data_IF_571165493670
#
_entry.id   IF_571165493670
#
_cell.length_a   1.000
_cell.length_b   1.000
_cell.length_c   1.000
_cell.angle_alpha   90.00
_cell.angle_beta   90.00
_cell.angle_gamma   90.00
#
_symmetry.space_group_name_H-M   'P 1'
#
loop_
_entity.id
_entity.type
_entity.pdbx_description
1 polymer ?
#
# COMPACT_ATOMS: atom_id res chain seq x y z
N UNK A 1 -3.26 4.70 -15.81
CA UNK A 1 -3.59 4.75 -14.22
C UNK A 1 -4.48 6.27 -14.50
N UNK A 2 -3.69 7.64 -14.89
CA UNK A 2 -4.38 8.50 -15.15
C UNK A 2 -5.75 8.20 -16.01
N UNK A 3 -6.15 8.01 -17.10
CA UNK A 3 -7.30 8.03 -17.79
C UNK A 3 -8.22 6.84 -17.03
N UNK A 4 -7.61 5.93 -16.85
CA UNK A 4 -8.73 4.69 -15.72
C UNK A 4 -9.29 5.68 -14.36
N UNK A 5 -8.03 6.13 -13.86
CA UNK A 5 -8.60 6.99 -12.87
C UNK A 5 -10.07 8.10 -13.07
N UNK A 6 -9.80 8.99 -13.94
CA UNK A 6 -10.92 9.64 -15.12
C UNK A 6 -11.58 9.00 -15.30
N UNK A 7 -11.41 7.99 -15.58
CA UNK A 7 -13.14 7.09 -16.16
C UNK A 7 -13.96 6.34 -14.58
N UNK A 8 -13.21 6.12 -14.15
CA UNK A 8 -13.84 5.69 -12.82
C UNK A 8 -14.45 6.96 -11.80
N UNK A 9 -13.75 8.24 -12.09
CA UNK A 9 -14.35 9.52 -11.22
C UNK A 9 -15.72 10.02 -12.32
N UNK A 10 -15.60 9.84 -13.37
CA UNK A 10 -16.35 10.51 -14.09
C UNK A 10 -17.59 9.89 -14.63
N UNK A 11 -17.54 8.64 -14.66
CA UNK A 11 -18.37 7.94 -15.06
C UNK A 11 -19.20 7.03 -14.24
N UNK A 12 -18.32 6.44 -13.24
CA UNK A 12 -19.14 5.60 -12.24
C UNK A 12 -19.49 6.76 -11.12
N UNK A 13 -18.63 7.76 -10.86
CA UNK A 13 -19.11 9.04 -9.87
C UNK A 13 -18.52 8.61 -8.44
N UNK A 14 -18.03 9.18 -7.06
CA UNK A 14 -17.60 8.86 -5.78
C UNK A 14 -19.34 8.69 -5.26
N UNK A 15 -19.07 8.01 -4.37
CA UNK A 15 -19.89 7.64 -3.07
C UNK A 15 -20.51 8.77 -2.63
N UNK A 16 -21.53 9.16 -1.75
CA UNK A 16 -21.71 10.68 -1.28
C UNK A 16 -21.13 10.59 -0.10
N UNK A 17 -20.79 12.13 0.21
CA UNK A 17 -20.25 12.71 1.14
C UNK A 17 -18.32 11.92 0.83
N UNK A 18 -17.80 10.79 0.44
CA UNK A 18 -16.66 11.13 -0.11
C UNK A 18 -15.66 12.27 -1.02
N UNK A 19 -15.34 12.88 -0.30
CA UNK A 19 -14.05 14.24 -0.71
C UNK A 19 -13.16 13.81 -2.30
N UNK A 20 -12.34 12.77 -2.25
CA UNK A 20 -11.66 11.99 -2.98
C UNK A 20 -11.84 10.80 -3.16
N UNK A 21 -11.79 9.89 -4.00
CA UNK A 21 -11.30 8.34 -3.65
C UNK A 21 -9.38 8.26 -3.66
N UNK A 22 -9.15 6.99 -3.23
CA UNK A 22 -7.95 6.74 -3.21
C UNK A 22 -7.85 5.55 -4.06
N UNK A 23 -6.33 5.23 -4.65
CA UNK A 23 -5.75 4.47 -5.04
C UNK A 23 -5.17 3.48 -3.98
N UNK A 24 -5.75 2.53 -3.97
CA UNK A 24 -5.64 1.49 -2.77
C UNK A 24 -5.17 -0.10 -2.70
N UNK A 25 -3.78 -0.78 -2.78
CA UNK A 25 -3.59 -1.47 -3.04
C UNK A 25 -2.82 -2.38 -1.66
N UNK A 26 -3.19 -4.29 -2.06
CA UNK A 26 -3.10 -4.72 -0.60
C UNK A 26 -1.42 -4.92 -1.48
N UNK A 27 -0.62 -4.45 -0.20
CA UNK A 27 1.18 -4.80 0.22
C UNK A 27 1.07 -6.24 0.27
N UNK A 28 2.37 -6.74 -0.10
CA UNK A 28 2.90 -8.14 0.67
C UNK A 28 3.81 -7.85 2.12
N UNK A 29 3.80 -8.82 2.86
CA UNK A 29 4.91 -8.65 4.19
C UNK A 29 5.43 -10.01 4.49
N UNK A 30 6.00 -9.94 4.89
CA UNK A 30 7.28 -10.86 5.31
C UNK A 30 6.35 -12.13 5.78
N UNK A 31 5.28 -12.21 6.68
CA UNK A 31 4.47 -13.31 6.64
C UNK A 31 3.64 -13.61 6.02
N UNK A 32 3.27 -12.94 4.88
CA UNK A 32 2.44 -13.39 3.98
C UNK A 32 1.06 -12.78 3.67
N UNK A 33 0.95 -12.07 5.05
CA UNK A 33 -0.65 -11.80 4.76
C UNK A 33 -1.01 -10.35 3.75
N UNK A 34 0.03 -9.79 3.92
CA UNK A 34 0.06 -8.46 3.46
C UNK A 34 -0.90 -7.37 4.00
N UNK A 35 -0.98 -6.29 3.57
CA UNK A 35 -1.30 -4.58 4.07
C UNK A 35 -1.97 -3.98 3.38
N UNK A 36 -3.45 -3.17 3.66
CA UNK A 36 -3.50 -2.06 2.52
C UNK A 36 -2.93 -0.89 2.58
N UNK A 37 -2.46 -0.28 1.78
CA UNK A 37 -1.62 0.78 1.87
C UNK A 37 -2.73 1.73 0.63
N UNK A 38 -3.21 3.22 1.17
CA UNK A 38 -3.73 4.00 0.32
C UNK A 38 -3.46 5.48 1.24
N UNK A 39 -3.65 6.73 0.53
CA UNK A 39 -3.39 6.71 -0.99
C UNK A 39 -2.10 6.50 -2.05
N UNK A 40 -1.97 5.59 -3.06
CA UNK A 40 -1.06 5.49 -3.67
C UNK A 40 -0.56 6.39 -4.87
N UNK A 41 -1.34 6.98 -5.42
CA UNK A 41 -0.84 8.51 -6.11
C UNK A 41 -2.77 8.83 -6.72
N UNK A 42 -3.90 8.56 -6.30
CA UNK A 42 -5.26 9.20 -7.01
C UNK A 42 -4.96 10.61 -7.02
N UNK A 43 -4.61 11.01 -6.09
CA UNK A 43 -4.53 12.86 -5.37
C UNK A 43 -3.28 12.80 -4.95
N UNK A 44 -2.29 14.24 -5.88
CA UNK A 44 -1.22 14.34 -5.54
C UNK A 44 -0.91 15.31 -3.75
N UNK A 45 -2.14 15.62 -3.90
CA UNK A 45 -2.45 16.83 -2.66
C UNK A 45 -3.81 16.31 -1.99
N UNK A 46 -3.69 16.19 -0.64
CA UNK A 46 -4.50 15.70 0.00
C UNK A 46 -5.14 16.78 1.68
N UNK A 47 -5.91 16.95 1.94
CA UNK A 47 -6.17 17.19 2.95
C UNK A 47 -6.65 16.15 4.64
N UNK A 48 -6.64 17.24 5.13
CA UNK A 48 -6.40 16.08 6.63
C UNK A 48 -7.63 14.75 6.73
N UNK A 49 -9.04 15.40 6.19
CA UNK A 49 -10.68 14.98 6.01
C UNK A 49 -10.52 14.22 5.18
N UNK A 50 -9.68 13.79 3.89
CA UNK A 50 -9.02 13.33 2.82
C UNK A 50 -8.31 11.80 3.82
N UNK A 51 -7.65 12.02 4.35
CA UNK A 51 -6.80 10.73 5.13
C UNK A 51 -7.51 10.13 6.32
N UNK A 52 -8.63 11.10 6.64
CA UNK A 52 -9.89 10.30 7.69
C UNK A 52 -10.48 9.25 6.68
N UNK A 53 -11.06 9.74 5.93
CA UNK A 53 -11.85 9.35 5.04
C UNK A 53 -11.24 8.23 4.32
N UNK A 54 -9.81 7.92 4.02
CA UNK A 54 -9.13 7.10 3.41
C UNK A 54 -8.84 5.47 5.19
N UNK A 55 -8.85 6.18 5.58
CA UNK A 55 -8.29 5.44 6.85
C UNK A 55 -9.76 4.93 7.10
N UNK A 56 -11.11 5.14 6.92
CA UNK A 56 -12.23 4.59 7.51
C UNK A 56 -12.62 3.69 6.19
N UNK A 57 -12.25 3.73 4.61
CA UNK A 57 -12.42 3.63 3.59
C UNK A 57 -11.52 2.07 3.58
N UNK A 58 -10.52 2.61 4.18
CA UNK A 58 -9.27 1.21 4.10
C UNK A 58 -9.75 -0.12 5.52
N UNK A 59 -10.30 0.58 6.49
CA UNK A 59 -10.74 -0.52 7.49
C UNK A 59 -11.92 -1.13 7.18
N UNK A 60 -12.76 -0.87 6.44
CA UNK A 60 -14.01 -1.09 5.96
C UNK A 60 -13.62 -2.47 5.12
N UNK A 61 -12.72 -1.90 3.98
CA UNK A 61 -11.74 -3.40 2.81
C UNK A 61 -11.41 -3.95 3.50
N UNK A 62 -10.63 -3.59 4.60
CA UNK A 62 -9.75 -4.94 5.41
C UNK A 62 -10.38 -5.48 6.36
N UNK A 63 -11.65 -5.56 6.92
CA UNK A 63 -12.86 -6.10 7.87
C UNK A 63 -13.62 -6.83 6.66
N UNK A 64 -14.53 -6.34 4.92
CA UNK A 64 -15.30 -6.99 4.92
C UNK A 64 -14.64 -7.66 3.87
N UNK A 65 -13.41 -7.16 3.20
CA UNK A 65 -12.84 -8.04 2.14
C UNK A 65 -12.00 -8.98 2.50
N UNK A 66 -10.94 -8.44 3.10
CA UNK A 66 -10.00 -9.52 3.68
C UNK A 66 -9.98 -9.83 5.30
N UNK A 67 -11.25 -10.25 5.80
CA UNK A 67 -11.41 -10.64 6.94
C UNK A 67 -10.86 -10.01 8.21
N UNK A 68 -10.66 -9.34 8.24
CA UNK A 68 -9.65 -8.73 9.30
C UNK A 68 -10.47 -8.20 10.20
N UNK A 69 -10.86 -8.70 11.24
CA UNK A 69 -12.04 -8.45 12.45
C UNK A 69 -11.75 -6.74 13.07
N UNK A 70 -10.70 -6.76 13.76
CA UNK A 70 -10.52 -4.90 14.06
C UNK A 70 -8.82 -4.78 13.72
N UNK A 71 -8.76 -4.19 12.35
CA UNK A 71 -7.77 -3.82 11.49
C UNK A 71 -6.85 -2.70 12.40
N UNK A 72 -5.48 -3.27 12.12
CA UNK A 72 -4.86 -1.92 12.86
C UNK A 72 -4.52 -0.98 11.87
N UNK A 73 -5.21 0.14 12.02
CA UNK A 73 -4.31 1.53 11.15
C UNK A 73 -3.67 2.14 11.56
N UNK A 74 -2.23 2.48 10.86
CA UNK A 74 -1.20 3.15 10.85
C UNK A 74 -1.20 4.30 9.86
N UNK A 75 -1.14 5.52 10.73
CA UNK A 75 -0.53 6.65 9.64
C UNK A 75 1.43 6.73 9.44
N UNK A 76 1.22 6.88 7.89
CA UNK A 76 3.04 6.10 7.68
C UNK A 76 3.41 8.09 7.53
N UNK A 77 4.64 7.81 8.77
CA UNK A 77 5.24 9.05 9.03
C UNK A 77 6.81 8.67 9.19
N UNK A 78 7.37 9.99 9.98
CA UNK A 78 8.79 9.47 9.34
C UNK A 78 9.54 9.32 11.05
N UNK A 79 8.40 8.54 11.83
CA UNK A 79 9.05 8.34 13.27
C UNK A 79 7.91 7.85 13.82
N UNK A 80 8.07 7.16 14.68
CA UNK A 80 6.65 6.44 15.55
C UNK A 80 5.97 7.23 16.87
N UNK A 81 6.95 8.56 16.89
CA UNK A 81 6.49 9.25 18.55
C UNK A 81 5.05 10.28 17.48
N UNK A 82 4.05 10.69 18.44
CA UNK A 82 2.55 11.08 17.99
C UNK A 82 3.26 12.72 17.05
N UNK A 83 4.07 13.16 18.08
CA UNK A 83 4.30 14.53 17.40
C UNK A 83 5.21 14.89 16.11
N UNK A 84 5.70 13.37 15.67
CA UNK A 84 6.43 13.57 13.84
C UNK A 84 5.81 13.54 13.03
N UNK A 85 6.36 14.31 11.87
CA UNK A 85 5.66 14.53 10.78
C UNK A 85 5.41 16.02 10.24
N UNK A 86 4.58 16.42 8.85
CA UNK A 86 4.57 17.37 8.30
C UNK A 86 3.49 18.01 9.28
N UNK A 87 3.15 19.10 9.07
CA UNK A 87 1.48 19.77 9.53
C UNK A 87 0.40 19.04 8.72
N UNK A 88 0.23 18.28 8.03
CA UNK A 88 -0.96 17.75 7.31
C UNK A 88 -0.63 16.11 8.59
N UNK A 89 0.55 15.41 8.27
CA UNK A 89 0.41 14.27 9.02
C UNK A 89 -0.02 14.64 10.85
N UNK A 90 0.27 15.74 11.21
CA UNK A 90 0.32 15.79 12.77
C UNK A 90 -1.22 16.22 12.93
N UNK A 91 -2.08 17.03 12.11
CA UNK A 91 -3.57 17.31 12.17
C UNK A 91 -4.43 16.06 11.63
N UNK A 92 -3.66 14.85 10.68
CA UNK A 92 -4.07 13.43 10.46
C UNK A 92 -3.86 12.73 12.04
N UNK A 93 -3.42 12.68 12.51
CA UNK A 93 -2.95 12.01 14.31
C UNK A 93 -3.87 12.38 14.98
N UNK A 94 -4.00 14.08 15.46
CA UNK A 94 -5.14 14.51 16.32
C UNK A 94 -6.73 13.86 15.81
N UNK A 95 -7.34 14.11 14.31
CA UNK A 95 -8.27 13.16 14.25
C UNK A 95 -8.31 12.00 14.19
N UNK A 96 -7.23 11.11 13.79
CA UNK A 96 -7.38 9.71 13.54
C UNK A 96 -7.41 9.16 15.46
N UNK A 97 -7.00 9.81 16.16
CA UNK A 97 -6.93 9.57 17.63
C UNK A 97 -8.54 9.63 18.03
N UNK A 98 -9.56 10.66 17.77
CA UNK A 98 -10.69 10.74 17.83
C UNK A 98 -11.81 10.22 16.89
N UNK A 99 -11.37 9.62 15.74
CA UNK A 99 -12.32 8.57 15.15
C UNK A 99 -12.43 7.27 14.94
N UNK A 100 -13.48 6.12 15.69
CA UNK A 100 -13.78 5.33 15.65
C UNK A 100 -12.66 4.10 14.61
N UNK A 101 -11.80 3.74 15.17
CA UNK A 101 -10.60 3.08 13.89
C UNK A 101 -9.83 2.73 15.38
N UNK A 102 -9.65 1.07 14.99
CA UNK A 102 -8.97 0.70 15.75
C UNK A 102 -7.17 1.35 15.51
N UNK A 103 -6.75 2.45 15.54
CA UNK A 103 -5.59 3.34 14.99
C UNK A 103 -4.30 2.84 16.57
N UNK A 104 -3.05 2.58 15.30
CA UNK A 104 -2.13 2.36 16.12
C UNK A 104 -0.93 3.22 16.05
N UNK A 105 -1.28 4.18 15.70
CA UNK A 105 -0.12 5.72 15.68
C UNK A 105 0.22 5.45 14.15
N UNK A 106 1.56 6.44 14.60
CA UNK A 106 2.72 6.34 13.22
C UNK A 106 3.15 5.60 13.11
N UNK A 107 3.45 4.75 11.79
CA UNK A 107 4.33 3.73 11.36
C UNK A 107 4.87 4.64 10.13
N UNK A 108 6.57 3.75 10.66
CA UNK A 108 7.88 4.26 9.14
C UNK A 108 7.99 3.16 8.46
N UNK A 109 8.16 3.52 7.34
CA UNK A 109 8.34 3.21 5.87
C UNK A 109 9.20 2.10 5.95
N UNK A 110 10.46 2.06 7.04
CA UNK A 110 10.85 0.51 6.72
C UNK A 110 10.27 -0.23 7.61
N UNK A 111 9.28 -0.29 8.35
CA UNK A 111 8.21 -1.22 8.99
C UNK A 111 7.79 -2.10 8.34
N UNK A 112 6.94 -1.34 7.21
CA UNK A 112 5.47 -1.55 6.12
C UNK A 112 5.96 -3.08 5.92
N UNK A 113 6.66 -4.07 5.10
CA UNK A 113 6.72 -5.51 4.73
C UNK A 113 7.09 -6.36 6.01
N UNK A 114 7.39 -5.69 7.36
CA UNK A 114 7.08 -6.45 8.47
C UNK A 114 5.54 -6.48 9.00
N UNK A 115 4.85 -6.06 8.12
CA UNK A 115 3.33 -6.48 8.70
C UNK A 115 3.00 -5.21 10.27
N UNK A 116 3.21 -4.55 10.06
CA UNK A 116 3.12 -2.94 11.32
C UNK A 116 2.04 -2.80 11.65
N UNK A 117 1.00 -2.80 10.41
CA UNK A 117 -0.54 -2.31 10.59
C UNK A 117 -0.91 -3.56 9.22
N UNK A 118 -2.25 -3.31 9.26
CA UNK A 118 -3.00 -3.78 8.31
C UNK A 118 -3.88 -3.39 7.61
N UNK A 119 -4.02 -1.78 7.53
CA UNK A 119 -4.35 -0.45 6.71
C UNK A 119 -3.09 0.82 7.05
N UNK A 120 -2.02 0.89 6.02
CA UNK A 120 -1.59 2.61 6.12
C UNK A 120 -2.10 3.45 5.59
N UNK A 121 -2.22 4.30 5.91
CA UNK A 121 -2.50 5.86 5.03
C UNK A 121 -1.93 7.10 5.20
N UNK A 122 -1.52 7.22 3.71
CA UNK A 122 -0.64 8.40 3.76
C UNK A 122 -1.40 9.34 2.41
N UNK A 123 -1.03 10.53 1.84
CA UNK A 123 -1.46 10.96 0.87
C UNK A 123 -0.63 10.40 -0.61
N UNK A 124 -1.02 10.84 -2.01
CA UNK A 124 -0.49 9.74 -2.76
C UNK A 124 0.28 10.41 -3.21
N UNK A 125 1.13 11.54 -2.77
CA UNK A 125 2.41 11.99 -3.18
C UNK A 125 3.74 10.88 -2.63
N UNK A 126 3.30 10.97 -1.05
CA UNK A 126 4.08 10.00 -0.94
C UNK A 126 3.71 8.79 -0.94
N UNK A 127 2.32 8.10 -0.89
CA UNK A 127 2.23 6.70 -0.96
C UNK A 127 2.92 6.24 -2.63
N UNK A 128 2.71 7.02 -3.60
CA UNK A 128 3.38 6.86 -5.08
C UNK A 128 5.09 6.55 -4.28
N UNK A 129 5.68 7.57 -4.23
CA UNK A 129 6.98 7.39 -3.64
C UNK A 129 7.27 6.43 -3.20
N UNK A 130 6.60 5.88 -2.12
CA UNK A 130 7.10 4.85 -0.71
C UNK A 130 7.13 3.62 -2.13
N UNK A 131 5.62 3.12 -2.76
CA UNK A 131 4.81 2.11 -3.27
C UNK A 131 6.40 2.04 -4.62
N UNK A 132 6.90 2.83 -5.42
CA UNK A 132 8.01 3.18 -6.38
C UNK A 132 9.35 2.46 -5.78
N UNK A 133 9.75 2.99 -4.56
CA UNK A 133 10.89 2.89 -3.77
C UNK A 133 11.02 1.59 -3.39
N UNK A 134 9.57 0.62 -3.03
CA UNK A 134 9.72 -0.93 -2.32
C UNK A 134 9.86 -1.68 -4.17
N UNK A 135 8.78 -1.20 -5.40
CA UNK A 135 9.16 -1.88 -6.70
C UNK A 135 10.50 -1.33 -7.22
N UNK A 136 10.94 -0.19 -6.92
CA UNK A 136 12.25 -0.42 -7.56
C UNK A 136 14.06 -1.09 -6.57
N UNK A 137 13.47 -1.37 -5.64
CA UNK A 137 14.65 -1.67 -4.66
C UNK A 137 14.28 -3.47 -4.44
N UNK A 138 12.92 -3.54 -4.63
CA UNK A 138 12.54 -5.26 -5.00
C UNK A 138 13.56 -5.67 -6.18
N UNK A 139 12.81 -5.00 -7.57
CA UNK A 139 13.63 -5.05 -8.72
C UNK A 139 15.05 -5.20 -8.89
N UNK A 140 15.85 -4.39 -8.42
CA UNK A 140 17.02 -3.78 -8.30
C UNK A 140 17.81 -5.52 -7.56
N UNK A 141 17.14 -5.67 -6.37
CA UNK A 141 17.31 -7.28 -5.78
C UNK A 141 17.45 -7.74 -6.42
N UNK A 142 16.58 -8.28 -7.15
CA UNK A 142 16.47 -9.33 -7.96
C UNK A 142 17.15 -9.45 -9.08
N UNK A 143 17.61 -8.24 -9.63
CA UNK A 143 18.77 -8.24 -10.46
C UNK A 143 19.75 -9.09 -10.06
N UNK A 144 20.36 -8.31 -8.78
CA UNK A 144 21.46 -8.46 -8.72
C UNK A 144 21.73 -9.95 -7.80
N UNK A 145 20.37 -10.64 -7.45
CA UNK A 145 20.67 -12.34 -7.08
C UNK A 145 20.87 -12.49 -8.53
N UNK A 146 20.49 -12.39 -9.47
CA UNK A 146 20.57 -12.90 -10.76
C UNK A 146 21.82 -13.16 -11.34
N UNK A 147 22.58 -11.65 -11.70
CA UNK A 147 23.66 -11.58 -11.81
C UNK A 147 24.65 -12.05 -10.79
N UNK A 148 24.52 -12.92 -9.40
CA UNK A 148 25.44 -13.46 -8.72
C UNK A 148 25.72 -14.56 -9.02
N UNK A 149 24.28 -15.43 -9.29
CA UNK A 149 23.59 -16.41 -9.72
C UNK A 149 24.29 -17.14 -11.19
N UNK A 150 24.12 -15.90 -11.73
CA UNK A 150 24.82 -16.04 -13.20
C UNK A 150 26.54 -15.60 -13.83
N UNK A 151 27.25 -15.44 -12.77
CA UNK A 151 28.48 -15.25 -12.57
C UNK A 151 29.42 -16.35 -13.32
N UNK A 152 29.13 -18.04 -12.40
CA UNK A 152 30.29 -18.51 -12.81
C UNK A 152 29.21 -19.68 -13.04
N UNK A 153 29.80 -20.66 -13.27
CA UNK A 153 29.25 -22.36 -13.43
C UNK A 153 28.86 -22.91 -12.62
N UNK A 154 29.43 -22.82 -11.37
CA UNK A 154 28.92 -22.57 -10.16
C UNK A 154 28.02 -22.15 -9.48
N UNK A 155 27.48 -20.86 -9.96
CA UNK A 155 26.40 -20.14 -9.77
C UNK A 155 25.35 -20.24 -10.37
N UNK A 156 25.75 -21.04 -11.54
CA UNK A 156 24.51 -21.53 -12.57
C UNK A 156 23.72 -22.91 -11.78
N UNK A 157 25.17 -24.09 -11.53
CA UNK A 157 24.15 -25.05 -10.99
C UNK A 157 23.15 -24.72 -9.95
N UNK A 158 24.25 -23.66 -8.67
CA UNK A 158 23.30 -23.52 -7.81
C UNK A 158 21.90 -22.82 -8.09
N UNK A 159 21.88 -22.07 -8.87
CA UNK A 159 20.41 -21.38 -9.58
C UNK A 159 19.41 -22.20 -10.13
N UNK A 160 20.20 -23.32 -10.35
CA UNK A 160 19.54 -24.72 -10.88
C UNK A 160 18.17 -25.30 -9.44
N UNK A 161 19.24 -25.28 -8.38
CA UNK A 161 18.76 -26.15 -7.57
C UNK A 161 18.17 -25.43 -6.67
N UNK A 162 17.92 -23.75 -6.33
CA UNK A 162 16.83 -23.00 -5.68
C UNK A 162 15.86 -22.35 -6.80
N UNK A 163 15.98 -22.76 -8.26
CA UNK A 163 15.30 -21.97 -8.96
C UNK A 163 13.93 -21.40 -8.56
N UNK A 164 12.89 -22.51 -8.39
CA UNK A 164 11.87 -23.11 -7.59
C UNK A 164 11.34 -21.85 -6.85
N UNK A 165 12.29 -21.57 -5.77
CA UNK A 165 12.65 -20.46 -4.38
C UNK A 165 12.80 -19.25 -4.69
N UNK A 166 13.56 -18.97 -5.54
CA UNK A 166 13.53 -17.80 -6.32
C UNK A 166 12.92 -17.55 -7.24
N UNK A 167 11.55 -18.14 -7.86
CA UNK A 167 10.63 -17.82 -8.31
C UNK A 167 9.71 -17.80 -7.53
N UNK A 168 9.11 -18.50 -6.34
CA UNK A 168 8.05 -18.53 -5.12
C UNK A 168 8.51 -16.93 -4.89
N UNK A 169 9.78 -16.57 -4.26
CA UNK A 169 10.30 -14.92 -3.94
C UNK A 169 10.08 -14.15 -4.89
N UNK A 170 10.29 -13.78 -5.84
CA UNK A 170 9.71 -13.58 -6.99
C UNK A 170 8.43 -12.64 -7.12
N UNK A 171 7.52 -13.99 -6.72
CA UNK A 171 6.17 -13.87 -6.89
C UNK A 171 5.61 -13.21 -5.56
N UNK A 172 5.95 -13.65 -4.29
CA UNK A 172 5.60 -13.17 -3.01
C UNK A 172 6.25 -11.26 -3.01
N UNK A 173 7.32 -11.15 -3.87
CA UNK A 173 7.10 -9.88 -4.07
C UNK A 173 6.35 -8.90 -5.20
N UNK A 174 5.63 -9.83 -5.73
CA UNK A 174 4.94 -9.52 -6.99
C UNK A 174 3.32 -9.19 -6.54
N UNK A 175 3.18 -7.69 -6.23
CA UNK A 175 2.28 -7.37 -5.54
C UNK A 175 0.70 -7.55 -6.54
N UNK A 176 0.93 -7.70 -7.95
CA UNK A 176 0.12 -8.03 -8.61
C UNK A 176 -0.89 -9.44 -8.09
N UNK A 177 -0.28 -10.50 -7.27
CA UNK A 177 -1.06 -11.44 -6.82
C UNK A 177 -2.29 -11.09 -6.22
N UNK A 178 -2.27 -9.72 -5.64
CA UNK A 178 -3.75 -9.48 -4.74
C UNK A 178 -4.62 -8.67 -5.07
N UNK A 179 -4.69 -8.95 -6.42
CA UNK A 179 -5.83 -7.89 -7.05
C UNK A 179 -5.95 -6.67 -7.62
N UNK A 180 -4.43 -6.24 -7.83
CA UNK A 180 -4.48 -5.19 -8.36
C UNK A 180 -5.03 -3.93 -7.58
N UNK A 181 -4.66 -3.00 -8.06
CA UNK A 181 -5.29 -1.28 -7.31
C UNK A 181 -6.51 -0.74 -7.45
N UNK A 182 -7.08 -1.21 -6.31
CA UNK A 182 -8.34 -0.25 -6.16
C UNK A 182 -8.51 1.30 -6.23
N UNK A 183 -9.87 1.72 -6.86
CA UNK A 183 -10.62 2.79 -6.41
C UNK A 183 -11.45 3.36 -5.78
N UNK A 184 -10.88 2.69 -4.34
CA UNK A 184 -12.05 3.36 -3.17
C UNK A 184 -12.59 4.48 -2.99
N UNK A 185 -13.73 4.31 -2.66
CA UNK A 185 -15.01 6.14 -2.86
C UNK A 185 -15.14 6.20 -4.13
N UNK A 186 -15.56 5.11 -4.81
CA UNK A 186 -16.50 5.24 -5.71
C UNK A 186 -17.44 4.26 -5.74
N UNK A 187 -19.00 4.85 -6.40
CA UNK A 187 -20.14 3.88 -6.54
C UNK A 187 -20.17 2.44 -6.58
N UNK A 188 -19.01 1.88 -7.77
CA UNK A 188 -18.77 1.25 -7.61
C UNK A 188 -17.53 0.36 -7.49
N UNK A 189 -17.06 -0.37 -7.36
CA UNK A 189 -16.03 -1.64 -7.30
C UNK A 189 -14.80 -1.24 -8.87
N UNK A 190 -14.41 -0.31 -8.76
CA UNK A 190 -12.95 0.17 -10.25
C UNK A 190 -11.94 -0.50 -10.02
N UNK A 191 -11.30 -1.96 -10.56
CA UNK A 191 -10.09 -2.23 -10.25
C UNK A 191 -8.79 -2.00 -11.42
N UNK A 192 -7.76 -1.28 -11.29
CA UNK A 192 -6.73 -1.17 -11.89
C UNK A 192 -5.95 -2.46 -11.74
N UNK A 193 -6.42 -3.79 -12.88
CA UNK A 193 -5.29 -4.53 -13.00
C UNK A 193 -3.84 -3.81 -13.41
N UNK A 194 -2.81 -5.29 -12.71
CA UNK A 194 -1.29 -4.47 -13.57
C UNK A 194 -1.48 -4.59 -15.22
N UNK A 195 -0.98 -3.95 -15.46
CA UNK A 195 -0.23 -4.03 -16.68
C UNK A 195 1.26 -4.66 -17.14
#
# INVERSE_FOLDING_TARGET
TGAYMSGGLFKVGRIEGVLRPALATTLPTIDGKGFLMLDLGANAEAKPENLVQYAIMGNIYAQKVRGIEKPRVGLLNIGTEEHKGNELTKAVYEKFQQADLHFIGNVEARDLLEGVADVVVTDGFTGNMVLKSIEGTAGALMKMLKEVFMSSAKGKLAALFVKSELSQLKNKLDYSEHGGALLLGLQAPVIKAHG
#
